data_IF_763284530072
#
_entry.id   IF_763284530072
#
_cell.length_a   1.000
_cell.length_b   1.000
_cell.length_c   1.000
_cell.angle_alpha   90.00
_cell.angle_beta   90.00
_cell.angle_gamma   90.00
#
_symmetry.space_group_name_H-M   'P 1'
#
loop_
_entity.id
_entity.type
_entity.pdbx_description
1 polymer ?
#
# COMPACT_ATOMS: atom_id res chain seq x y z
N UNK A 1 -0.95 11.90 -29.31
CA UNK A 1 -1.85 13.60 -28.19
C UNK A 1 -0.50 13.73 -27.49
N UNK A 2 -0.38 14.86 -27.34
CA UNK A 2 0.48 15.43 -26.45
C UNK A 2 -0.22 15.70 -25.23
N UNK A 3 0.00 15.31 -24.14
CA UNK A 3 -0.45 15.80 -22.12
C UNK A 3 -0.44 17.39 -22.41
N UNK A 4 -1.47 17.66 -22.12
CA UNK A 4 -1.43 19.27 -21.33
C UNK A 4 -1.17 19.23 -20.56
N UNK A 5 -0.42 21.00 -20.79
CA UNK A 5 0.39 21.37 -19.21
C UNK A 5 -0.43 20.58 -17.67
N UNK A 6 -2.08 20.95 -17.66
CA UNK A 6 -2.69 20.72 -16.43
C UNK A 6 -2.51 19.34 -16.44
N UNK A 7 -2.88 18.51 -17.50
CA UNK A 7 -2.72 17.07 -17.54
C UNK A 7 -1.48 16.57 -16.86
N UNK A 8 -0.33 17.16 -17.30
CA UNK A 8 1.20 16.67 -16.70
C UNK A 8 1.20 17.11 -15.38
N UNK A 9 0.66 18.40 -14.89
CA UNK A 9 0.62 18.50 -13.50
C UNK A 9 -0.25 18.02 -12.36
N UNK A 10 -1.28 17.30 -13.02
CA UNK A 10 -2.58 16.52 -12.13
C UNK A 10 -1.45 15.45 -12.26
N UNK A 11 -1.19 14.61 -12.83
CA UNK A 11 -0.35 13.30 -12.95
C UNK A 11 0.90 13.45 -11.79
N UNK A 12 1.90 14.42 -12.02
CA UNK A 12 2.69 14.34 -10.73
C UNK A 12 2.20 14.50 -9.39
N UNK A 13 1.53 15.56 -9.12
CA UNK A 13 0.31 15.40 -7.60
C UNK A 13 0.06 14.39 -7.40
N UNK A 14 -0.60 13.02 -8.72
CA UNK A 14 -1.10 11.92 -7.90
C UNK A 14 -0.08 10.78 -7.93
N UNK A 15 0.91 10.99 -9.00
CA UNK A 15 2.04 9.78 -8.69
C UNK A 15 2.63 10.33 -7.61
N UNK A 16 3.05 11.58 -7.07
CA UNK A 16 3.84 11.79 -5.51
C UNK A 16 3.07 11.35 -4.32
N UNK A 17 1.77 11.54 -4.57
CA UNK A 17 0.81 10.97 -3.24
C UNK A 17 1.08 9.05 -3.50
N UNK A 18 1.06 8.74 -4.24
CA UNK A 18 1.47 7.50 -4.58
C UNK A 18 2.62 7.13 -4.14
N UNK A 19 3.99 8.12 -4.34
CA UNK A 19 5.22 7.59 -3.99
C UNK A 19 5.29 7.96 -2.23
N UNK A 20 4.57 8.74 -1.76
CA UNK A 20 4.20 9.02 -0.11
C UNK A 20 4.01 8.09 0.52
N UNK A 21 2.74 7.53 0.14
CA UNK A 21 2.21 6.51 0.86
C UNK A 21 3.04 4.88 0.91
N UNK A 22 3.72 4.47 -0.24
CA UNK A 22 5.25 3.52 -0.30
C UNK A 22 5.73 3.89 0.51
N UNK A 23 6.30 5.07 0.27
CA UNK A 23 7.47 5.51 1.06
C UNK A 23 6.98 5.32 2.54
N UNK A 24 6.47 5.97 3.10
CA UNK A 24 5.37 5.68 4.46
C UNK A 24 5.65 4.11 4.91
N UNK A 25 5.21 3.43 3.92
CA UNK A 25 4.82 1.79 4.21
C UNK A 25 6.61 1.61 4.55
N UNK A 26 7.35 1.93 4.24
CA UNK A 26 8.91 1.47 3.72
C UNK A 26 9.58 2.06 5.18
N UNK A 27 9.28 3.18 5.65
CA UNK A 27 10.32 3.96 6.91
C UNK A 27 9.72 3.14 8.15
N UNK A 28 8.63 2.56 8.32
CA UNK A 28 8.18 2.26 9.33
C UNK A 28 9.26 0.59 10.05
N UNK A 29 9.41 -0.01 9.47
CA UNK A 29 10.37 -1.27 9.47
C UNK A 29 12.04 -1.18 10.34
N UNK A 30 12.37 -0.07 9.98
CA UNK A 30 13.40 0.33 10.20
C UNK A 30 13.46 1.12 11.67
N UNK A 31 12.42 1.68 11.65
CA UNK A 31 12.05 2.18 13.03
C UNK A 31 11.45 1.20 14.35
N UNK A 32 11.27 0.25 13.71
CA UNK A 32 10.32 -0.90 14.89
C UNK A 32 11.21 -0.88 15.95
N UNK A 33 12.78 -1.12 16.44
CA UNK A 33 13.42 -1.78 17.55
C UNK A 33 12.89 -0.70 18.38
N UNK A 34 13.05 0.95 17.72
CA UNK A 34 13.49 2.30 18.37
C UNK A 34 11.61 2.46 19.11
N UNK A 35 10.49 2.39 18.30
CA UNK A 35 9.14 1.96 18.61
C UNK A 35 9.01 0.92 19.96
N UNK A 36 9.12 0.01 19.77
CA UNK A 36 9.53 -1.12 21.02
C UNK A 36 9.97 -1.01 21.91
N UNK A 37 11.15 -0.12 21.79
CA UNK A 37 11.94 0.26 23.10
C UNK A 37 11.34 1.45 23.97
N UNK A 38 10.49 2.42 23.35
CA UNK A 38 9.91 3.88 23.58
C UNK A 38 8.64 2.95 24.11
N UNK A 39 7.25 2.39 23.57
CA UNK A 39 6.65 2.21 23.68
C UNK A 39 6.03 0.94 24.73
N UNK A 40 7.39 0.37 24.83
CA UNK A 40 7.13 -1.13 25.84
C UNK A 40 6.75 -1.81 25.28
N UNK A 41 6.46 -2.65 24.12
CA UNK A 41 6.36 -3.60 23.41
C UNK A 41 7.10 -4.54 23.25
N UNK A 42 6.47 -6.00 22.20
CA UNK A 42 7.41 -6.99 22.36
C UNK A 42 7.32 -6.87 20.70
N UNK A 43 8.13 -7.86 19.75
CA UNK A 43 8.37 -7.67 18.42
C UNK A 43 6.97 -7.82 17.75
N UNK A 44 6.27 -8.95 18.18
CA UNK A 44 4.60 -9.40 18.09
C UNK A 44 3.20 -8.10 17.47
N UNK A 45 4.03 -7.56 18.70
CA UNK A 45 2.97 -6.59 18.82
C UNK A 45 3.27 -5.57 18.41
N UNK A 46 4.39 -5.12 18.24
CA UNK A 46 4.94 -4.02 17.20
C UNK A 46 4.94 -3.88 15.59
N UNK A 47 4.69 -5.80 15.40
CA UNK A 47 4.66 -5.67 13.84
C UNK A 47 3.41 -5.94 13.49
N UNK A 48 2.46 -5.48 14.23
CA UNK A 48 0.98 -5.02 13.77
C UNK A 48 1.07 -3.73 13.12
N UNK A 49 1.68 -2.90 13.45
CA UNK A 49 2.33 -1.58 12.53
C UNK A 49 1.89 -1.64 11.40
N UNK A 50 3.12 -2.68 10.86
CA UNK A 50 3.09 -3.47 9.14
C UNK A 50 1.73 -4.08 8.85
N UNK A 51 1.58 -5.34 9.53
CA UNK A 51 0.73 -6.64 9.16
C UNK A 51 -0.79 -5.48 8.91
N UNK A 52 -1.04 -4.92 10.32
CA UNK A 52 -2.47 -3.79 10.21
C UNK A 52 -2.68 -3.09 8.83
N UNK A 53 -1.67 -2.16 9.10
CA UNK A 53 -1.40 -0.83 7.49
C UNK A 53 -1.78 -1.85 6.54
N UNK A 54 -1.33 -3.39 6.39
CA UNK A 54 -1.53 -4.02 5.31
C UNK A 54 -2.42 -4.84 4.89
N UNK A 55 -3.28 -5.06 5.75
CA UNK A 55 -4.34 -5.81 5.96
C UNK A 55 -5.49 -4.27 5.48
N UNK A 56 -5.26 -3.46 6.08
CA UNK A 56 -6.61 -2.47 6.06
C UNK A 56 -6.57 -1.79 4.48
N UNK A 57 -5.21 -1.72 4.48
CA UNK A 57 -4.76 -0.95 2.97
C UNK A 57 -5.37 -2.40 1.61
N UNK A 58 -5.73 -3.89 2.04
CA UNK A 58 -6.10 -4.50 1.28
C UNK A 58 -7.27 -4.70 1.51
N UNK A 59 -8.02 -4.55 1.85
CA UNK A 59 -9.35 -4.29 2.66
C UNK A 59 -10.01 -2.67 2.00
N UNK A 60 -9.55 -1.86 2.11
CA UNK A 60 -9.78 -0.71 0.84
C UNK A 60 -9.40 -0.98 -0.98
N UNK A 61 -9.07 -1.86 -1.11
CA UNK A 61 -9.21 -1.99 -2.73
C UNK A 61 -10.37 -2.78 -3.16
N UNK A 62 -11.01 -3.50 -2.95
CA UNK A 62 -12.66 -3.70 -3.50
C UNK A 62 -13.67 -2.09 -2.79
N UNK A 63 -13.58 -1.54 -2.15
CA UNK A 63 -14.02 -0.47 -1.20
C UNK A 63 -13.94 0.70 -1.96
N UNK A 64 -12.60 0.85 -2.67
CA UNK A 64 -12.28 1.94 -3.71
C UNK A 64 -12.78 1.69 -4.65
N UNK A 65 -13.08 0.47 -5.30
CA UNK A 65 -13.47 0.55 -6.60
C UNK A 65 -15.17 0.99 -6.59
N UNK A 66 -15.87 0.78 -5.37
CA UNK A 66 -17.32 1.39 -5.59
C UNK A 66 -17.17 2.71 -5.40
N UNK A 67 -16.28 3.71 -4.56
CA UNK A 67 -16.26 4.12 -4.32
C UNK A 67 -15.82 5.53 -5.81
N UNK A 68 -15.07 4.85 -6.33
CA UNK A 68 -14.50 5.38 -7.50
C UNK A 68 -16.10 5.56 -8.31
N UNK A 69 -17.30 4.68 -8.26
CA UNK A 69 -18.39 4.77 -9.57
C UNK A 69 -18.97 5.92 -8.67
N UNK A 70 -18.37 6.32 -7.81
CA UNK A 70 -20.09 7.36 -6.48
C UNK A 70 -19.09 8.88 -6.77
N UNK A 71 -18.10 8.55 -6.28
CA UNK A 71 -17.26 10.29 -6.21
C UNK A 71 -16.46 10.50 -7.42
N UNK A 72 -16.16 11.93 -7.45
CA UNK A 72 -15.36 12.26 -8.70
C UNK A 72 -13.94 11.90 -8.43
N UNK A 73 -13.04 12.14 -9.14
CA UNK A 73 -11.55 11.84 -8.66
C UNK A 73 -10.76 12.47 -7.82
N UNK A 74 -11.02 14.23 -7.79
CA UNK A 74 -10.38 14.74 -6.98
C UNK A 74 -11.10 14.44 -5.84
N UNK A 75 -12.17 14.43 -5.31
CA UNK A 75 -13.03 14.44 -4.20
C UNK A 75 -12.28 13.19 -3.58
N UNK A 76 -12.29 11.88 -4.23
CA UNK A 76 -11.74 10.55 -3.60
C UNK A 76 -10.09 10.89 -3.34
N UNK A 77 -9.08 11.44 -3.91
CA UNK A 77 -7.82 11.77 -3.94
C UNK A 77 -7.66 12.05 -2.82
N UNK A 78 -8.43 13.72 -2.84
CA UNK A 78 -8.22 14.69 -1.59
C UNK A 78 -8.82 14.22 -0.27
N UNK A 79 -9.74 13.51 -0.37
CA UNK A 79 -10.19 12.57 0.50
C UNK A 79 -9.28 11.89 1.31
N UNK A 80 -8.60 10.75 0.66
CA UNK A 80 -7.81 9.40 0.93
C UNK A 80 -6.29 10.16 1.18
N UNK A 81 -5.80 11.23 0.59
CA UNK A 81 -4.62 12.12 1.02
C UNK A 81 -5.16 12.77 2.55
N UNK A 82 -6.04 13.11 2.53
CA UNK A 82 -6.66 14.36 3.69
C UNK A 82 -6.67 12.79 5.06
N UNK A 83 -7.54 11.85 4.74
CA UNK A 83 -7.08 10.48 5.79
C UNK A 83 -5.91 10.46 6.21
N UNK A 84 -5.21 9.87 5.12
CA UNK A 84 -3.79 9.82 5.14
C UNK A 84 -3.17 10.38 6.14
N UNK A 85 -3.03 11.83 5.82
CA UNK A 85 -2.23 12.82 6.78
C UNK A 85 -3.02 12.83 8.11
N UNK A 86 -4.26 12.59 8.31
CA UNK A 86 -4.87 12.65 9.96
C UNK A 86 -4.36 11.54 10.15
N UNK A 87 -4.23 10.10 9.80
CA UNK A 87 -3.50 8.48 10.36
C UNK A 87 -2.04 9.32 10.87
N UNK A 88 -1.51 9.63 9.91
CA UNK A 88 0.02 10.05 10.34
C UNK A 88 0.17 11.39 11.10
N UNK A 89 -0.34 11.95 11.06
CA UNK A 89 -0.78 13.08 12.42
C UNK A 89 -0.69 12.31 13.96
N UNK A 90 -1.97 11.17 13.70
CA UNK A 90 -1.99 10.51 15.40
C UNK A 90 -0.91 9.49 14.79
N UNK A 91 -0.32 9.14 14.49
CA UNK A 91 0.72 8.11 14.60
C UNK A 91 1.83 9.07 14.66
N UNK A 92 2.05 10.27 14.24
CA UNK A 92 3.31 11.23 14.60
C UNK A 92 3.11 11.88 16.66
N UNK A 93 1.97 12.11 16.97
CA UNK A 93 1.52 12.79 18.22
C UNK A 93 1.44 11.14 19.45
N UNK A 94 1.38 10.21 18.49
CA UNK A 94 1.02 8.82 19.34
C UNK A 94 2.00 8.90 20.47
N UNK A 95 1.05 9.14 21.43
CA UNK A 95 2.04 8.79 23.22
C UNK A 95 1.84 7.46 23.41
N UNK A 96 1.10 6.15 22.75
CA UNK A 96 1.15 5.04 23.42
C UNK A 96 0.63 4.11 22.39
N UNK A 97 1.28 3.14 22.19
CA UNK A 97 0.97 1.86 21.19
C UNK A 97 -0.13 1.87 20.33
N UNK A 98 -1.40 2.15 21.04
CA UNK A 98 -2.88 1.92 20.87
C UNK A 98 -2.93 3.41 20.15
N UNK A 99 -2.94 4.37 20.14
CA UNK A 99 -2.70 5.78 19.22
C UNK A 99 -2.12 5.48 18.11
N UNK A 100 -0.51 5.28 18.20
CA UNK A 100 0.30 4.32 17.31
C UNK A 100 -0.39 3.92 16.41
N UNK A 101 -1.08 2.78 16.62
CA UNK A 101 -1.64 1.38 15.67
C UNK A 101 -3.43 2.25 14.88
N UNK A 102 -3.65 3.11 16.25
CA UNK A 102 -5.23 3.11 15.28
C UNK A 102 -4.63 4.37 14.47
N UNK A 103 -3.39 5.06 14.31
CA UNK A 103 -3.03 6.47 13.58
C UNK A 103 -2.75 5.68 12.05
N UNK A 104 -1.91 4.69 12.47
CA UNK A 104 -1.29 3.53 11.36
C UNK A 104 -2.82 2.92 10.49
N UNK A 105 -3.67 2.16 11.29
CA UNK A 105 -4.94 2.28 10.18
C UNK A 105 -5.94 3.20 9.69
N UNK A 106 -6.02 4.36 9.96
CA UNK A 106 -6.43 4.80 9.52
C UNK A 106 -5.67 5.65 8.46
N UNK A 107 -4.43 5.94 8.52
CA UNK A 107 -3.61 5.78 7.41
C UNK A 107 -3.41 4.85 6.21
N UNK A 108 -3.65 3.98 6.33
CA UNK A 108 -3.78 2.79 5.24
C UNK A 108 -4.94 2.71 5.16
N UNK A 109 -5.95 3.19 5.38
CA UNK A 109 -7.06 3.17 4.34
C UNK A 109 -7.47 4.39 3.88
N UNK A 110 -6.87 5.62 3.95
CA UNK A 110 -6.35 6.73 2.78
C UNK A 110 -5.11 5.65 1.73
N UNK A 111 -4.32 5.38 1.78
CA UNK A 111 -3.06 4.67 1.29
C UNK A 111 -4.04 3.55 0.32
N UNK A 112 -4.84 2.89 0.75
CA UNK A 112 -5.61 1.84 0.17
C UNK A 112 -6.42 2.38 -0.82
N UNK A 113 -7.15 3.56 -1.05
CA UNK A 113 -7.95 4.39 -1.43
C UNK A 113 -7.24 5.02 -2.40
N UNK A 114 -5.71 5.35 -2.52
CA UNK A 114 -5.42 6.39 -3.13
C UNK A 114 -4.24 5.65 -4.73
N UNK A 115 -3.96 4.39 -4.39
CA UNK A 115 -3.05 4.01 -4.89
C UNK A 115 -3.82 3.28 -6.13
N UNK A 116 -5.46 3.06 -6.16
CA UNK A 116 -6.46 2.54 -7.12
C UNK A 116 -6.80 3.81 -7.83
N UNK A 117 -7.11 4.47 -7.05
CA UNK A 117 -7.49 6.05 -7.67
C UNK A 117 -6.57 6.11 -8.69
N UNK A 118 -5.16 6.41 -8.43
CA UNK A 118 -3.59 7.05 -9.44
C UNK A 118 -3.53 6.19 -10.34
N UNK A 119 -4.30 4.63 -10.50
CA UNK A 119 -3.76 4.26 -11.11
C UNK A 119 -4.64 4.30 -12.26
N UNK A 120 -6.23 4.38 -12.05
CA UNK A 120 -6.88 4.27 -12.85
C UNK A 120 -6.85 5.64 -13.95
N UNK A 121 -6.40 6.72 -12.86
CA UNK A 121 -6.42 7.77 -13.55
C UNK A 121 -5.38 7.76 -14.82
N UNK A 122 -4.39 7.25 -13.88
CA UNK A 122 -3.38 7.23 -15.41
C UNK A 122 -3.73 6.45 -16.51
N UNK A 123 -4.41 5.42 -16.61
CA UNK A 123 -5.31 4.87 -17.72
C UNK A 123 -6.36 5.02 -18.10
N UNK A 124 -6.60 6.19 -17.90
CA UNK A 124 -7.78 7.06 -18.37
C UNK A 124 -7.43 8.15 -18.88
N UNK A 125 -5.92 8.88 -18.62
CA UNK A 125 -5.14 9.67 -19.41
C UNK A 125 -4.46 9.62 -20.59
N UNK A 126 -4.02 8.60 -20.18
CA UNK A 126 -2.95 7.82 -21.39
C UNK A 126 -3.41 7.10 -22.40
N UNK A 127 -3.70 7.50 -23.69
CA UNK A 127 -4.25 6.65 -24.83
C UNK A 127 -3.36 5.17 -24.87
N UNK A 128 -4.43 4.04 -25.54
CA UNK A 128 -4.09 2.96 -25.16
C UNK A 128 -2.75 2.21 -25.77
N UNK A 129 -2.22 3.12 -27.06
CA UNK A 129 -1.00 2.83 -26.95
C UNK A 129 0.16 3.07 -26.37
N UNK A 130 -0.21 4.22 -25.31
CA UNK A 130 0.92 4.61 -24.29
C UNK A 130 0.78 4.37 -22.61
N UNK A 131 -0.18 3.33 -22.48
CA UNK A 131 -0.55 2.67 -20.99
C UNK A 131 0.68 2.21 -20.47
N UNK A 132 1.50 1.58 -21.46
CA UNK A 132 2.73 0.71 -20.76
C UNK A 132 3.50 1.34 -20.03
N UNK A 133 3.61 3.15 -21.05
CA UNK A 133 4.80 3.86 -20.67
C UNK A 133 4.01 4.57 -19.09
N UNK A 134 2.38 4.31 -19.39
CA UNK A 134 2.25 5.31 -17.78
C UNK A 134 2.32 4.19 -17.13
N UNK A 135 2.29 3.34 -17.03
CA UNK A 135 2.57 1.67 -15.39
C UNK A 135 4.00 1.97 -15.76
N UNK A 136 4.77 2.05 -16.22
CA UNK A 136 6.36 1.96 -16.53
C UNK A 136 6.63 3.07 -15.40
N UNK A 137 6.24 4.44 -15.64
CA UNK A 137 6.17 5.88 -14.49
C UNK A 137 5.57 4.89 -13.22
N UNK A 138 4.71 4.84 -13.45
CA UNK A 138 4.14 4.10 -11.49
C UNK A 138 4.69 3.01 -11.14
N UNK A 139 5.58 2.34 -11.80
CA UNK A 139 6.14 1.15 -11.66
C UNK A 139 8.00 1.49 -10.82
N UNK A 140 8.11 2.92 -11.33
CA UNK A 140 9.43 3.55 -10.95
C UNK A 140 9.07 3.48 -9.54
N UNK A 141 7.64 4.34 -9.25
CA UNK A 141 7.70 5.06 -8.20
C UNK A 141 7.13 3.88 -6.94
N UNK A 142 6.58 3.02 -7.56
CA UNK A 142 6.25 1.90 -6.49
C UNK A 142 7.93 0.92 -6.01
N UNK A 143 9.17 0.99 -7.14
CA UNK A 143 10.11 0.34 -6.77
C UNK A 143 11.45 1.20 -6.07
N UNK A 144 11.06 2.63 -6.37
CA UNK A 144 12.11 3.90 -5.55
C UNK A 144 11.68 4.51 -4.43
N UNK A 145 10.61 4.12 -3.63
CA UNK A 145 10.32 4.25 -2.38
C UNK A 145 10.95 3.30 -1.76
N UNK A 146 10.67 2.21 -1.44
CA UNK A 146 11.29 1.07 -0.77
C UNK A 146 12.94 1.19 -0.79
N UNK A 147 13.40 1.29 -1.84
CA UNK A 147 14.62 1.41 -1.89
C UNK A 147 15.55 3.04 -1.11
N UNK A 148 14.85 3.88 -1.14
CA UNK A 148 15.16 5.18 -0.11
C UNK A 148 14.32 4.95 1.24
N UNK A 149 13.67 4.73 1.20
CA UNK A 149 12.78 4.57 2.30
C UNK A 149 13.80 4.26 3.16
N UNK A 150 14.40 3.15 3.04
CA UNK A 150 15.32 2.61 4.69
C UNK A 150 16.19 3.34 5.14
N UNK A 151 16.93 3.87 4.07
CA UNK A 151 18.17 4.42 4.26
C UNK A 151 17.63 5.90 4.54
N UNK A 152 16.41 6.63 4.33
CA UNK A 152 16.25 7.76 5.07
C UNK A 152 15.42 7.65 6.03
N UNK A 153 15.00 6.48 6.94
CA UNK A 153 14.16 5.96 7.99
C UNK A 153 15.58 5.87 9.18
N UNK A 154 16.64 5.29 8.44
CA UNK A 154 18.24 4.70 9.25
C UNK A 154 19.06 6.42 9.29
N UNK A 155 19.07 7.11 8.61
CA UNK A 155 19.34 8.21 8.47
C UNK A 155 18.95 9.39 9.58
N UNK A 156 17.39 9.00 9.65
CA UNK A 156 16.48 9.94 10.84
C UNK A 156 16.58 9.50 11.97
N UNK A 157 16.62 8.46 12.12
CA UNK A 157 16.73 7.51 13.25
C UNK A 157 17.91 7.81 13.85
N UNK A 158 18.92 7.68 13.25
CA UNK A 158 20.34 7.49 13.92
C UNK A 158 20.40 9.16 14.44
N UNK A 159 19.82 10.13 13.66
CA UNK A 159 20.31 11.32 14.77
C UNK A 159 19.16 11.83 15.41
N UNK A 160 17.71 11.33 15.33
CA UNK A 160 17.04 11.95 15.83
C UNK A 160 15.39 11.03 16.36
N UNK A 161 14.37 11.63 16.79
CA UNK A 161 13.27 10.66 16.93
C UNK A 161 12.62 9.91 16.21
N UNK A 162 12.22 8.69 15.86
CA UNK A 162 11.07 8.30 14.82
C UNK A 162 9.95 8.76 14.42
N UNK A 163 9.41 9.64 15.67
CA UNK A 163 8.29 10.57 15.42
C UNK A 163 8.51 11.43 14.10
N UNK A 164 9.84 12.10 14.00
CA UNK A 164 10.09 13.02 13.02
C UNK A 164 9.63 12.22 11.63
N UNK A 165 9.76 10.91 11.52
CA UNK A 165 9.90 10.63 10.25
C UNK A 165 8.11 10.58 9.41
N UNK A 166 7.24 10.30 10.79
CA UNK A 166 5.94 10.32 10.86
C UNK A 166 5.47 11.90 10.02
N UNK A 167 6.34 13.25 11.35
CA UNK A 167 6.10 14.14 11.11
C UNK A 167 6.59 14.69 9.34
N UNK A 168 7.44 14.25 8.80
CA UNK A 168 8.04 14.75 7.34
C UNK A 168 7.04 14.36 6.50
N UNK A 169 6.53 12.72 6.87
CA UNK A 169 5.62 12.26 6.17
C UNK A 169 4.56 13.11 6.11
N UNK A 170 3.76 13.86 7.02
CA UNK A 170 2.93 14.91 7.14
C UNK A 170 2.74 16.01 6.35
N UNK A 171 3.99 16.71 6.31
CA UNK A 171 4.31 17.97 6.10
C UNK A 171 4.13 17.85 4.25
N UNK A 172 4.77 16.56 3.71
CA UNK A 172 4.89 16.25 2.35
C UNK A 172 3.46 15.98 2.08
N UNK A 173 2.39 15.33 2.92
CA UNK A 173 1.07 15.11 2.46
C UNK A 173 0.17 16.71 2.59
N UNK A 174 0.35 17.21 3.09
CA UNK A 174 -0.39 18.36 3.18
C UNK A 174 0.17 19.44 1.75
N UNK A 175 1.56 19.16 1.38
CA UNK A 175 2.40 19.90 0.46
C UNK A 175 1.51 19.31 -0.97
N UNK A 176 1.25 17.93 -1.31
CA UNK A 176 0.68 17.18 -1.92
C UNK A 176 -1.26 17.63 -2.12
N UNK A 177 -1.66 17.59 -1.05
CA UNK A 177 -2.94 17.73 -0.55
C UNK A 177 -3.71 19.43 -1.39
N UNK A 178 -2.45 20.24 -1.18
CA UNK A 178 -2.79 21.94 -1.40
C UNK A 178 -3.11 21.61 -3.06
N UNK A 179 -1.79 21.50 -4.03
CA UNK A 179 -2.18 21.50 -5.13
C UNK A 179 -2.78 20.37 -5.75
N UNK A 180 -3.28 19.26 -5.07
CA UNK A 180 -4.25 18.78 -5.65
C UNK A 180 -5.80 19.47 -5.45
N UNK A 181 -6.47 20.34 -4.92
CA UNK A 181 -7.59 20.68 -4.82
C UNK A 181 -7.70 21.53 -6.32
N UNK A 182 -6.54 22.09 -6.85
CA UNK A 182 -6.82 23.13 -8.09
C UNK A 182 -6.15 21.90 -9.35
N UNK A 183 -5.11 21.29 -9.59
CA UNK A 183 -5.10 20.43 -10.05
C UNK A 183 -5.54 19.15 -10.39
N UNK A 184 -5.61 18.37 -9.62
CA UNK A 184 -7.36 17.70 -10.27
C UNK A 184 -7.92 17.82 -10.74
N UNK A 185 -8.40 16.96 -12.17
CA UNK A 185 -9.76 17.46 -12.17
C UNK A 185 -10.92 16.36 -12.39
N UNK A 186 -11.92 17.73 -12.05
CA UNK A 186 -13.23 17.09 -11.27
C UNK A 186 -14.05 16.33 -12.26
N UNK A 187 -13.53 15.05 -12.85
CA UNK A 187 -14.01 14.50 -13.32
C UNK A 187 -15.25 13.56 -12.97
N UNK A 188 -16.75 13.66 -13.37
CA UNK A 188 -17.69 12.68 -12.65
C UNK A 188 -17.43 11.38 -12.82
N UNK A 189 -17.92 10.82 -11.92
CA UNK A 189 -17.68 9.33 -11.97
C UNK A 189 -17.79 8.30 -13.78
N UNK A 190 -17.17 7.68 -13.95
CA UNK A 190 -17.67 6.91 -15.66
C UNK A 190 -18.50 6.34 -15.45
N UNK A 191 -19.25 5.56 -14.35
CA UNK A 191 -20.71 4.94 -14.27
C UNK A 191 -21.44 5.41 -13.37
N UNK A 192 -22.44 6.41 -13.88
CA UNK A 192 -22.61 6.82 -12.26
C UNK A 192 -23.72 5.66 -11.76
N UNK A 193 -23.66 5.12 -10.61
CA UNK A 193 -24.47 4.39 -9.45
C UNK A 193 -24.23 2.74 -9.70
N UNK A 194 -23.96 2.56 -10.84
CA UNK A 194 -23.88 0.80 -11.21
C UNK A 194 -23.11 -0.20 -9.92
N UNK A 195 -22.59 0.45 -9.36
CA UNK A 195 -22.15 -0.76 -8.11
C UNK A 195 -23.02 -0.67 -7.52
N UNK A 196 -23.32 -1.84 -6.35
CA UNK A 196 -23.53 -1.84 -5.20
C UNK A 196 -22.29 -2.46 -4.30
N UNK A 197 -22.91 -1.28 -3.22
CA UNK A 197 -21.76 -2.13 -2.21
C UNK A 197 -22.52 -3.10 -1.24
N UNK A 198 -21.95 -4.34 -1.65
CA UNK A 198 -22.79 -5.60 -0.97
C UNK A 198 -22.01 -6.46 0.49
N UNK A 199 -22.60 -5.62 1.16
CA UNK A 199 -22.17 -5.72 2.98
C UNK A 199 -21.36 -7.64 3.07
N UNK A 200 -22.34 -8.15 2.72
CA UNK A 200 -21.66 -9.49 2.83
C UNK A 200 -20.52 -9.76 2.27
N UNK A 201 -20.16 -9.22 1.12
CA UNK A 201 -18.83 -9.52 0.26
C UNK A 201 -17.71 -8.59 0.85
N UNK A 202 -18.29 -7.66 1.80
CA UNK A 202 -17.52 -6.79 2.43
C UNK A 202 -16.67 -7.61 3.72
N UNK A 203 -17.78 -8.12 4.32
CA UNK A 203 -17.80 -8.85 5.18
C UNK A 203 -16.55 -10.51 5.36
N UNK A 204 -17.08 -10.59 4.16
CA UNK A 204 -16.36 -11.89 3.92
C UNK A 204 -15.04 -11.57 3.54
N UNK A 205 -14.37 -10.46 2.97
CA UNK A 205 -13.47 -10.01 2.29
C UNK A 205 -12.56 -9.63 3.75
N UNK A 206 -12.80 -8.62 4.48
CA UNK A 206 -12.54 -8.30 5.73
C UNK A 206 -12.14 -9.17 6.76
N UNK A 207 -13.03 -10.07 7.04
CA UNK A 207 -12.99 -10.92 7.87
C UNK A 207 -11.40 -12.22 7.66
N UNK A 208 -12.07 -12.84 6.35
CA UNK A 208 -11.39 -13.46 5.37
C UNK A 208 -10.16 -13.33 5.48
N UNK A 209 -9.93 -12.42 4.79
CA UNK A 209 -8.30 -11.68 4.47
C UNK A 209 -7.76 -11.26 5.99
N UNK A 210 -8.53 -10.68 7.34
CA UNK A 210 -8.28 -10.16 8.33
C UNK A 210 -7.65 -11.68 9.76
N UNK A 211 -8.74 -12.76 9.32
CA UNK A 211 -8.09 -14.05 9.59
C UNK A 211 -6.83 -14.86 9.66
N UNK A 212 -6.89 -14.88 8.08
CA UNK A 212 -6.14 -15.28 7.40
C UNK A 212 -4.68 -14.89 7.40
N UNK A 213 -4.27 -13.55 7.65
CA UNK A 213 -3.03 -13.05 7.66
C UNK A 213 -2.89 -12.70 9.34
N UNK A 214 -3.82 -13.12 10.10
CA UNK A 214 -3.67 -13.06 11.58
C UNK A 214 -3.51 -14.50 12.26
N UNK A 215 -3.52 -15.51 10.98
CA UNK A 215 -3.73 -16.80 11.83
C UNK A 215 -2.02 -17.30 10.99
N UNK A 216 -1.58 -16.91 9.97
CA UNK A 216 -0.48 -16.60 9.25
C UNK A 216 0.44 -16.07 10.13
N UNK A 217 0.79 -15.18 10.61
CA UNK A 217 1.58 -14.50 11.61
C UNK A 217 1.50 -15.27 12.79
N UNK A 218 0.92 -15.76 13.71
CA UNK A 218 0.46 -16.73 15.11
C UNK A 218 0.89 -17.63 14.28
N UNK A 219 0.47 -18.77 13.05
CA UNK A 219 1.99 -19.89 12.92
C UNK A 219 3.15 -19.38 13.18
N UNK A 220 3.77 -18.44 12.49
CA UNK A 220 5.22 -17.75 12.79
C UNK A 220 5.49 -17.64 14.04
N UNK A 221 4.43 -16.96 15.43
CA UNK A 221 5.04 -16.97 16.24
C UNK A 221 4.53 -17.83 17.66
N UNK A 222 3.42 -18.02 17.33
CA UNK A 222 2.82 -19.46 18.23
C UNK A 222 2.95 -20.87 18.03
N UNK A 223 3.90 -21.17 16.53
CA UNK A 223 3.99 -22.65 15.95
C UNK A 223 2.63 -23.25 15.87
N UNK A 224 2.78 -24.46 15.05
CA UNK A 224 1.49 -24.96 14.64
C UNK A 224 0.45 -25.71 15.70
N UNK A 225 -0.01 -24.66 16.84
CA UNK A 225 -1.30 -24.93 17.53
C UNK A 225 -2.36 -24.87 17.05
N UNK A 226 -3.73 -25.18 17.19
CA UNK A 226 -4.97 -25.09 17.14
C UNK A 226 -5.71 -23.96 16.66
N UNK A 227 -5.31 -23.01 17.08
CA UNK A 227 -5.67 -21.25 16.79
C UNK A 227 -5.31 -21.06 15.65
N UNK A 228 -4.29 -20.84 15.57
CA UNK A 228 -3.61 -20.27 14.38
C UNK A 228 -4.09 -21.04 12.90
N UNK A 229 -4.38 -22.60 13.44
CA UNK A 229 -4.41 -23.43 12.23
C UNK A 229 -6.26 -22.98 11.78
N UNK A 230 -6.95 -23.15 12.84
CA UNK A 230 -8.39 -22.98 12.80
C UNK A 230 -8.75 -20.99 12.21
N UNK A 231 -7.91 -20.42 12.82
CA UNK A 231 -7.71 -19.20 11.97
C UNK A 231 -7.53 -19.03 10.78
N UNK A 232 -6.30 -19.38 10.46
CA UNK A 232 -5.80 -19.94 9.04
C UNK A 232 -6.81 -20.43 8.13
N UNK A 233 -7.25 -21.74 8.38
CA UNK A 233 -8.20 -22.14 8.17
C UNK A 233 -9.43 -21.19 7.69
N UNK A 234 -10.34 -20.84 8.42
CA UNK A 234 -11.68 -19.79 8.42
C UNK A 234 -11.61 -18.64 7.57
N UNK A 235 -9.95 -17.99 7.68
CA UNK A 235 -9.56 -17.11 6.84
C UNK A 235 -9.48 -17.53 5.40
N UNK A 236 -8.83 -18.29 4.85
CA UNK A 236 -9.11 -19.59 3.43
C UNK A 236 -10.53 -19.62 2.97
N UNK A 237 -11.66 -20.44 3.73
CA UNK A 237 -12.78 -20.40 3.37
C UNK A 237 -13.47 -19.08 3.57
N UNK A 238 -13.22 -17.80 4.04
CA UNK A 238 -13.71 -16.93 4.00
C UNK A 238 -13.80 -16.17 2.60
N UNK A 239 -12.35 -16.35 2.30
CA UNK A 239 -11.60 -15.39 1.06
C UNK A 239 -12.21 -16.42 -0.36
N UNK A 240 -12.14 -17.84 0.11
CA UNK A 240 -12.77 -18.68 -1.52
C UNK A 240 -13.89 -18.37 -1.58
N UNK A 241 -15.07 -18.05 -0.14
CA UNK A 241 -16.36 -17.94 -0.06
C UNK A 241 -16.38 -16.14 -1.22
N UNK A 242 -15.70 -15.23 -0.61
CA UNK A 242 -15.66 -14.16 -0.95
C UNK A 242 -15.56 -14.24 -3.01
N UNK A 243 -14.57 -14.74 -3.40
CA UNK A 243 -14.33 -15.17 -4.76
C UNK A 243 -15.18 -15.61 -5.24
N UNK A 244 -15.91 -16.85 -4.86
CA UNK A 244 -16.88 -17.30 -5.57
C UNK A 244 -18.10 -16.46 -5.59
N UNK A 245 -18.37 -15.86 -4.37
CA UNK A 245 -19.84 -14.62 -4.18
C UNK A 245 -19.47 -13.95 -5.45
N UNK A 246 -18.56 -13.42 -5.69
CA UNK A 246 -17.88 -12.37 -6.90
C UNK A 246 -18.33 -12.52 -8.19
N UNK A 247 -18.07 -14.24 -8.26
CA UNK A 247 -18.73 -14.42 -9.54
C UNK A 247 -19.67 -15.00 -9.83
N UNK A 248 -20.83 -14.92 -9.07
CA UNK A 248 -22.47 -15.19 -8.70
C UNK A 248 -23.06 -13.79 -8.84
N UNK A 249 -22.69 -12.76 -8.47
CA UNK A 249 -23.51 -11.41 -8.28
C UNK A 249 -23.78 -10.96 -9.39
N UNK A 250 -24.44 -10.61 -9.27
CA UNK A 250 -24.73 -9.51 -11.11
C UNK A 250 -24.44 -8.32 -11.41
N UNK A 251 -23.67 -7.84 -10.03
CA UNK A 251 -22.64 -6.84 -9.87
C UNK A 251 -21.96 -6.75 -9.35
N UNK A 252 -20.38 -7.21 -9.16
CA UNK A 252 -19.80 -7.40 -8.20
C UNK A 252 -19.06 -6.31 -8.06
N UNK A 253 -18.65 -6.60 -7.08
CA UNK A 253 -17.31 -5.47 -6.42
C UNK A 253 -16.39 -5.21 -6.96
N UNK A 254 -15.88 -6.58 -7.05
CA UNK A 254 -14.40 -7.39 -7.86
C UNK A 254 -14.98 -7.90 -9.04
N UNK A 255 -14.23 -7.33 -10.66
CA UNK A 255 -15.11 -8.54 -11.32
C UNK A 255 -13.85 -9.52 -11.77
N UNK A 256 -13.85 -10.63 -10.99
CA UNK A 256 -13.22 -11.97 -10.83
C UNK A 256 -13.00 -12.88 -11.96
N UNK A 257 -14.34 -12.43 -13.05
CA UNK A 257 -14.10 -13.19 -14.55
C UNK A 257 -12.78 -12.61 -15.36
N UNK A 258 -12.23 -12.08 -15.33
CA UNK A 258 -10.76 -11.45 -15.61
C UNK A 258 -9.88 -12.44 -15.41
N UNK A 259 -9.81 -13.64 -14.67
CA UNK A 259 -9.16 -14.26 -13.97
C UNK A 259 -9.21 -15.88 -14.97
N UNK A 260 -10.08 -15.68 -15.86
CA UNK A 260 -10.83 -16.73 -16.51
C UNK A 260 -9.58 -16.83 -17.84
N UNK A 261 -9.22 -15.78 -17.97
CA UNK A 261 -8.40 -15.10 -18.89
C UNK A 261 -6.73 -15.95 -18.90
N UNK A 262 -6.50 -17.21 -19.08
CA UNK A 262 -5.43 -17.69 -19.00
C UNK A 262 -3.72 -17.12 -18.95
N UNK A 263 -4.23 -15.45 -19.94
CA UNK A 263 -2.93 -14.85 -19.99
C UNK A 263 -2.68 -13.63 -18.87
N UNK A 264 -3.54 -13.09 -18.31
CA UNK A 264 -4.20 -12.49 -17.23
C UNK A 264 -3.91 -13.00 -15.78
N UNK A 265 -4.24 -14.71 -15.90
CA UNK A 265 -3.71 -15.45 -14.87
C UNK A 265 -2.99 -15.36 -14.24
N UNK A 266 -2.10 -15.83 -16.06
CA UNK A 266 -0.05 -16.03 -15.91
C UNK A 266 -0.13 -15.29 -15.06
N UNK A 267 -0.30 -13.74 -15.94
CA UNK A 267 0.47 -12.53 -15.58
C UNK A 267 0.33 -11.84 -13.94
N UNK A 268 -0.91 -12.30 -13.32
CA UNK A 268 -0.84 -11.97 -12.04
C UNK A 268 -0.53 -12.63 -11.23
N UNK A 269 -0.41 -14.51 -11.49
CA UNK A 269 0.74 -14.74 -10.68
C UNK A 269 2.16 -14.71 -10.80
N UNK A 270 2.67 -14.36 -11.47
CA UNK A 270 3.81 -13.91 -12.22
C UNK A 270 3.96 -12.59 -10.88
N UNK A 271 3.39 -11.56 -11.21
CA UNK A 271 3.05 -10.80 -10.64
C UNK A 271 3.24 -10.91 -8.92
N UNK A 272 2.17 -12.00 -8.23
CA UNK A 272 2.40 -12.35 -6.90
C UNK A 272 3.68 -12.57 -6.65
N UNK A 273 3.87 -13.88 -7.58
CA UNK A 273 5.60 -14.21 -6.81
C UNK A 273 6.80 -12.87 -6.98
N UNK A 274 6.87 -12.27 -8.15
CA UNK A 274 7.61 -11.32 -7.90
C UNK A 274 7.38 -10.27 -6.84
N UNK A 275 6.40 -10.03 -6.69
CA UNK A 275 6.08 -9.23 -5.24
C UNK A 275 6.91 -9.53 -3.67
N UNK A 276 6.01 -10.84 -4.15
CA UNK A 276 6.16 -11.94 -2.90
C UNK A 276 8.52 -11.95 -2.58
N UNK A 277 9.30 -12.08 -3.71
CA UNK A 277 10.25 -12.03 -3.44
C UNK A 277 10.43 -10.75 -3.36
N UNK A 278 10.73 -9.76 -3.26
CA UNK A 278 11.02 -8.61 -3.08
C UNK A 278 10.45 -8.13 -1.85
N UNK A 279 9.33 -8.48 -1.59
CA UNK A 279 9.21 -8.19 -0.16
C UNK A 279 9.84 -9.20 0.95
N UNK A 280 9.96 -10.54 0.59
CA UNK A 280 11.27 -10.98 1.15
C UNK A 280 12.59 -10.41 1.54
N UNK A 281 12.83 -10.08 0.34
CA UNK A 281 14.46 -9.63 0.40
C UNK A 281 14.14 -8.19 1.09
N UNK A 282 13.15 -7.31 1.19
CA UNK A 282 13.16 -6.29 1.86
C UNK A 282 13.44 -6.57 3.44
N UNK A 283 12.98 -7.86 3.85
CA UNK A 283 12.68 -8.07 5.11
C UNK A 283 13.70 -8.90 5.67
N UNK A 284 14.37 -10.11 4.82
CA UNK A 284 15.55 -10.91 5.26
C UNK A 284 16.91 -10.31 5.29
N UNK A 285 16.66 -9.22 4.07
CA UNK A 285 18.18 -8.27 3.66
C UNK A 285 19.00 -7.65 5.29
N UNK A 286 17.63 -6.26 5.82
CA UNK A 286 18.09 -6.46 6.48
C UNK A 286 18.43 -6.80 7.72
N UNK A 287 17.85 -7.88 8.10
CA UNK A 287 18.15 -8.60 9.45
C UNK A 287 19.13 -9.56 8.74
N UNK A 288 19.86 -9.86 7.78
CA UNK A 288 20.89 -10.67 7.50
C UNK A 288 22.19 -9.29 7.89
N UNK A 289 22.03 -8.43 7.08
CA UNK A 289 22.99 -7.02 6.92
C UNK A 289 23.23 -6.85 8.74
N UNK A 290 22.41 -6.31 9.35
CA UNK A 290 22.35 -5.65 10.73
C UNK A 290 22.38 -7.02 11.96
N UNK A 291 21.68 -8.18 12.03
CA UNK A 291 21.89 -8.77 13.16
C UNK A 291 22.65 -10.00 12.80
N UNK A 292 23.13 -10.38 11.55
CA UNK A 292 24.21 -11.28 11.43
C UNK A 292 26.26 -10.81 11.47
N UNK A 293 25.57 -9.48 10.64
CA UNK A 293 26.77 -9.21 10.23
C UNK A 293 27.46 -7.27 11.27
N UNK A 294 26.22 -7.30 11.93
CA UNK A 294 26.41 -5.87 12.92
C UNK A 294 26.66 -4.70 12.14
N UNK A 295 26.40 -4.62 11.26
CA UNK A 295 26.29 -3.62 10.04
C UNK A 295 25.15 -2.42 10.38
N UNK A 296 25.25 -1.56 9.99
CA UNK A 296 24.38 -0.02 10.25
C UNK A 296 22.87 -0.38 9.62
N UNK A 297 21.91 0.03 9.73
CA UNK A 297 20.82 0.38 9.14
C UNK A 297 20.75 1.23 7.73
N UNK A 298 21.82 2.03 7.92
CA UNK A 298 22.35 2.81 6.15
C UNK A 298 22.95 1.90 5.63
N UNK A 299 23.86 1.11 5.80
CA UNK A 299 24.62 -0.08 5.12
C UNK A 299 23.39 -0.90 4.56
N UNK A 300 22.55 -1.60 5.60
CA UNK A 300 21.29 -2.34 4.81
C UNK A 300 20.64 -1.61 3.52
N UNK A 301 20.41 -0.21 3.55
CA UNK A 301 19.34 0.12 2.60
C UNK A 301 20.21 0.49 1.52
N UNK A 302 21.64 0.42 1.88
CA UNK A 302 22.81 0.85 0.35
C UNK A 302 22.69 -0.70 -0.61
N UNK A 303 22.67 -1.79 0.26
CA UNK A 303 22.94 -2.97 -0.38
C UNK A 303 21.79 -3.28 -1.37
N UNK A 304 20.23 -2.77 -1.00
CA UNK A 304 18.99 -3.06 -1.26
C UNK A 304 18.82 -1.92 -2.99
N UNK A 305 19.84 -1.08 -2.52
CA UNK A 305 19.56 0.25 -3.78
C UNK A 305 19.54 -0.19 -5.40
N UNK A 306 20.97 -1.09 -5.56
CA UNK A 306 21.47 -1.09 -6.77
C UNK A 306 19.91 -2.01 -7.14
N UNK A 307 19.16 -3.07 -7.03
CA UNK A 307 18.49 -3.57 -7.05
C UNK A 307 16.93 -2.30 -7.38
N UNK A 308 16.74 -1.56 -6.53
CA UNK A 308 15.50 -1.08 -6.41
C UNK A 308 16.20 -0.25 -7.92
N UNK A 309 17.63 0.64 -7.55
CA UNK A 309 17.99 1.61 -9.65
C UNK A 309 17.22 0.76 -10.91
N UNK A 310 17.63 -0.89 -10.96
CA UNK A 310 17.36 -1.37 -11.78
C UNK A 310 16.17 -1.85 -11.65
N UNK A 311 15.28 -2.09 -11.37
CA UNK A 311 13.77 -1.85 -11.49
C UNK A 311 13.50 -0.45 -11.94
N UNK A 312 13.92 0.46 -11.33
CA UNK A 312 13.51 1.71 -11.71
C UNK A 312 14.21 2.24 -13.14
N UNK A 313 14.90 1.30 -13.65
CA UNK A 313 15.27 1.97 -14.99
C UNK A 313 14.61 0.64 -15.88
N UNK A 314 14.44 -0.42 -15.54
CA UNK A 314 13.65 -1.86 -16.31
C UNK A 314 12.01 -1.71 -16.31
N UNK A 315 11.43 -0.71 -15.42
CA UNK A 315 10.57 -0.83 -15.48
C UNK A 315 9.45 -0.12 -16.61
N UNK A 316 9.86 1.00 -16.87
CA UNK A 316 9.53 1.99 -17.94
C UNK A 316 9.96 1.49 -19.87
N UNK A 317 11.43 0.21 -19.53
CA UNK A 317 11.42 -0.04 -20.84
C UNK A 317 10.91 -1.55 -21.05
N UNK A 318 10.69 -1.53 -19.89
CA UNK A 318 9.40 -3.26 -20.26
C UNK A 318 8.23 -2.56 -20.27
N UNK A 319 7.71 -1.42 -20.22
CA UNK A 319 6.57 -0.58 -20.16
C UNK A 319 6.34 -0.70 -21.87
N UNK A 320 7.02 -0.47 -22.80
CA UNK A 320 7.35 0.23 -23.90
C UNK A 320 6.83 -1.51 -24.97
#
# INVERSE_FOLDING_TARGET
MKLTRKQWMMLVVLVLGAFVTVLNQTLVTPALPSIMTEMNVDQSTAQWLTTGFTLVNAIMIPITAFLQDRFSTRKLFVFSMSLFAVGTLLAAVGLNFPVLLGGRLVQAAGAGILMPVTMTVLMLVFPVDRRGSAMGIFGLVIAFAPAIGPTVAGFVIDQADWHILFYLIFALSIVIIVPSLFLVDNKAPANKGDSVLDPLSLALSTLGFGLMLYGFSALGSAGFTLVPLLTTALGIVGVVWFFIRQTRLPRPMLRVDVLKNRRFLVGTIIGMLVQGALLAAGILMPIYVQSLHGLSATVSGLVLMPGAILMGIMNPLAGK
#
